data_IF_221317142744
#
_entry.id   IF_221317142744
#
_cell.length_a   1.000
_cell.length_b   1.000
_cell.length_c   1.000
_cell.angle_alpha   90.00
_cell.angle_beta   90.00
_cell.angle_gamma   90.00
#
_symmetry.space_group_name_H-M   'P 1'
#
loop_
_entity.id
_entity.type
_entity.pdbx_description
1 polymer ?
#
# COMPACT_ATOMS: atom_id res chain seq x y z
N UNK A 1 23.39 -37.14 -8.33
CA UNK A 1 23.12 -36.01 -7.53
C UNK A 1 24.39 -35.40 -7.27
N UNK A 2 24.83 -34.65 -8.34
CA UNK A 2 26.27 -33.51 -7.57
C UNK A 2 25.54 -32.82 -6.71
N UNK A 3 26.07 -32.40 -5.35
CA UNK A 3 25.73 -31.70 -4.73
C UNK A 3 26.37 -30.47 -4.82
N UNK A 4 25.92 -29.28 -5.19
CA UNK A 4 26.72 -27.82 -5.51
C UNK A 4 27.87 -27.27 -4.49
N UNK A 5 28.81 -27.30 -4.76
CA UNK A 5 29.85 -27.34 -4.07
C UNK A 5 29.82 -25.80 -3.39
N UNK A 6 29.96 -25.59 -1.73
CA UNK A 6 29.56 -25.04 -0.59
C UNK A 6 30.64 -23.45 -0.78
N UNK A 7 31.63 -23.97 -1.48
CA UNK A 7 32.82 -23.22 -2.29
C UNK A 7 32.07 -21.92 -3.26
N UNK A 8 31.35 -22.16 -4.11
CA UNK A 8 30.82 -21.93 -5.45
C UNK A 8 29.80 -20.71 -4.97
N UNK A 9 28.61 -21.13 -3.65
CA UNK A 9 28.01 -20.32 -3.04
C UNK A 9 28.66 -19.28 -2.67
N UNK A 10 29.69 -19.18 -1.99
CA UNK A 10 30.50 -18.69 -1.56
C UNK A 10 31.40 -17.44 -2.25
N UNK A 11 31.89 -18.12 -3.42
CA UNK A 11 32.41 -17.39 -4.32
C UNK A 11 31.40 -16.19 -5.58
N UNK A 12 30.67 -16.63 -5.33
CA UNK A 12 29.16 -15.95 -6.24
C UNK A 12 28.99 -14.49 -5.13
N UNK A 13 28.53 -15.10 -3.79
CA UNK A 13 28.30 -13.74 -2.90
C UNK A 13 29.78 -13.08 -2.99
N UNK A 14 30.48 -13.69 -3.14
CA UNK A 14 32.24 -12.94 -2.82
C UNK A 14 32.40 -11.85 -4.40
N UNK A 15 31.90 -12.49 -5.56
CA UNK A 15 31.75 -11.75 -6.68
C UNK A 15 30.74 -10.34 -6.81
N UNK A 16 29.68 -10.45 -5.88
CA UNK A 16 28.65 -9.47 -6.00
C UNK A 16 29.26 -8.85 -4.60
N UNK A 17 30.19 -8.45 -4.07
CA UNK A 17 30.73 -7.80 -3.35
C UNK A 17 32.08 -7.06 -3.59
N UNK A 18 32.38 -7.03 -4.67
CA UNK A 18 33.23 -5.91 -5.42
C UNK A 18 33.20 -4.65 -4.92
N UNK A 19 34.14 -4.09 -4.83
CA UNK A 19 33.56 -2.44 -3.98
C UNK A 19 32.92 -2.05 -5.11
N UNK A 20 32.94 -2.05 -6.47
CA UNK A 20 32.10 -1.01 -7.29
C UNK A 20 30.75 -1.92 -7.16
N UNK A 21 30.38 -3.10 -6.99
CA UNK A 21 29.03 -3.37 -7.06
C UNK A 21 28.58 -3.05 -5.69
N UNK A 22 29.25 -3.04 -4.61
CA UNK A 22 28.27 -1.97 -3.04
C UNK A 22 28.01 -0.98 -3.58
N UNK A 23 28.86 0.12 -4.28
CA UNK A 23 28.28 1.55 -4.37
C UNK A 23 27.03 1.90 -5.66
N UNK A 24 27.34 0.71 -6.08
CA UNK A 24 25.74 0.85 -6.97
C UNK A 24 24.52 -0.14 -6.26
N UNK A 25 24.95 -0.61 -5.36
CA UNK A 25 23.74 -1.09 -4.70
C UNK A 25 23.48 -0.27 -3.59
N UNK A 26 24.42 0.58 -3.01
CA UNK A 26 23.72 1.49 -1.85
C UNK A 26 23.40 3.10 -3.16
N UNK A 27 23.78 3.26 -4.20
CA UNK A 27 23.51 4.46 -4.70
C UNK A 27 21.84 3.99 -5.25
N UNK A 28 21.83 2.58 -5.41
CA UNK A 28 20.06 2.62 -6.21
C UNK A 28 19.69 2.47 -4.69
N UNK A 29 19.90 1.84 -3.59
CA UNK A 29 19.10 2.20 -2.70
C UNK A 29 18.63 3.45 -2.09
N UNK A 30 19.45 4.17 -1.99
CA UNK A 30 19.65 5.92 -1.65
C UNK A 30 18.23 6.86 -2.49
N UNK A 31 18.36 6.06 -3.72
CA UNK A 31 17.39 6.34 -5.51
C UNK A 31 15.96 5.79 -4.82
N UNK A 32 15.57 4.83 -4.36
CA UNK A 32 14.77 3.99 -3.60
C UNK A 32 14.11 4.74 -2.58
N UNK A 33 14.89 4.61 -1.86
CA UNK A 33 14.29 5.48 -0.73
C UNK A 33 13.72 7.08 -0.76
N UNK A 34 14.34 7.62 -1.65
CA UNK A 34 14.02 9.14 -1.82
C UNK A 34 12.46 8.90 -3.12
N UNK A 35 12.82 7.89 -3.83
CA UNK A 35 11.09 7.40 -4.32
C UNK A 35 10.08 7.34 -3.71
N UNK A 36 10.41 6.62 -2.77
CA UNK A 36 9.63 5.77 -1.83
C UNK A 36 9.14 7.21 -1.05
N UNK A 37 9.56 8.12 -0.59
CA UNK A 37 9.31 9.43 -0.19
C UNK A 37 8.63 10.05 -0.51
N UNK A 38 9.39 10.81 -1.79
CA UNK A 38 8.72 11.48 -2.85
C UNK A 38 6.91 10.53 -3.16
N UNK A 39 6.77 9.71 -3.35
CA UNK A 39 5.12 9.07 -3.52
C UNK A 39 4.65 9.33 -2.52
N UNK A 40 5.29 9.03 -1.40
CA UNK A 40 4.21 8.87 0.11
C UNK A 40 3.81 10.80 0.22
N UNK A 41 4.80 11.41 -0.44
CA UNK A 41 4.67 12.98 -0.51
C UNK A 41 2.81 13.18 -1.11
N UNK A 42 3.68 12.93 -2.47
CA UNK A 42 2.24 12.77 -3.52
C UNK A 42 1.05 12.22 -3.20
N UNK A 43 0.91 11.44 -2.96
CA UNK A 43 -0.18 10.78 -2.23
C UNK A 43 -0.45 11.65 -1.27
N UNK A 44 -0.10 12.10 -0.03
CA UNK A 44 -0.63 13.23 1.18
C UNK A 44 -0.82 14.19 0.29
N UNK A 45 -0.42 14.86 -0.89
CA UNK A 45 -1.06 15.87 -1.86
C UNK A 45 -2.18 15.83 -2.45
N UNK A 46 -2.14 14.42 -3.14
CA UNK A 46 -3.50 14.28 -3.54
C UNK A 46 -4.53 14.20 -2.51
N UNK A 47 -4.80 13.40 -1.40
CA UNK A 47 -5.33 13.37 -0.49
C UNK A 47 -6.06 15.26 0.08
N UNK A 48 -4.77 15.75 0.26
CA UNK A 48 -5.23 17.53 0.77
C UNK A 48 -6.04 17.66 -0.77
N UNK A 49 -5.75 17.43 -2.07
CA UNK A 49 -6.65 18.13 -3.25
C UNK A 49 -7.99 17.42 -2.84
N UNK A 50 -8.58 16.28 -2.75
CA UNK A 50 -9.45 15.63 -2.74
C UNK A 50 -10.30 15.94 -1.46
N UNK A 51 -9.33 16.27 -0.34
CA UNK A 51 -10.31 16.80 0.74
C UNK A 51 -11.08 18.41 0.35
N UNK A 52 -9.92 19.38 -0.35
CA UNK A 52 -10.04 20.51 -0.48
C UNK A 52 -11.50 20.57 -1.82
N UNK A 53 -11.56 19.77 -2.56
CA UNK A 53 -12.63 19.26 -3.30
C UNK A 53 -14.44 19.12 -3.30
N UNK A 54 -14.03 18.27 -2.33
CA UNK A 54 -15.21 17.83 -1.33
C UNK A 54 -16.00 19.50 -0.47
N UNK A 55 -14.57 20.06 -0.37
CA UNK A 55 -15.01 21.46 1.01
C UNK A 55 -15.87 22.34 -0.30
N UNK A 56 -15.08 22.01 -1.11
CA UNK A 56 -15.61 23.70 -2.09
C UNK A 56 -17.11 22.59 -2.86
N UNK A 57 -17.31 21.70 -3.49
CA UNK A 57 -18.36 20.95 -3.53
C UNK A 57 -19.59 20.92 -2.84
N UNK A 58 -19.43 21.12 -1.17
CA UNK A 58 -20.66 21.42 -0.42
C UNK A 58 -20.93 23.15 -0.57
N UNK A 59 -20.39 23.61 -1.39
CA UNK A 59 -20.85 25.19 -1.41
C UNK A 59 -21.44 25.45 -3.03
N UNK A 60 -21.48 24.54 -3.90
CA UNK A 60 -22.07 24.69 -4.75
C UNK A 60 -23.69 23.46 -4.93
N UNK A 61 -24.50 24.19 -5.43
CA UNK A 61 -25.98 24.12 -5.29
C UNK A 61 -26.35 22.67 -6.60
N UNK A 62 -25.28 22.95 -7.49
CA UNK A 62 -25.48 21.91 -8.48
C UNK A 62 -25.13 20.56 -8.66
N UNK A 63 -25.51 19.48 -8.36
CA UNK A 63 -25.24 18.27 -8.40
C UNK A 63 -24.84 17.31 -9.55
N UNK A 64 -23.79 17.46 -9.61
CA UNK A 64 -22.94 16.30 -10.44
C UNK A 64 -22.25 14.67 -10.11
N UNK A 65 -23.51 13.94 -10.73
CA UNK A 65 -23.25 12.45 -10.34
C UNK A 65 -21.85 11.96 -10.54
N UNK A 66 -21.45 12.40 -11.73
CA UNK A 66 -20.34 11.71 -12.35
C UNK A 66 -19.00 12.54 -11.35
N UNK A 67 -18.96 13.73 -11.01
CA UNK A 67 -17.69 13.78 -10.31
C UNK A 67 -17.65 13.11 -8.77
N UNK A 68 -18.91 13.12 -8.33
CA UNK A 68 -19.04 13.21 -6.74
C UNK A 68 -18.53 11.50 -6.72
N UNK A 69 -19.38 10.53 -7.51
CA UNK A 69 -19.04 8.96 -7.85
C UNK A 69 -17.01 9.12 -7.90
N UNK A 70 -16.48 9.79 -8.88
CA UNK A 70 -15.19 9.97 -8.69
C UNK A 70 -14.45 10.64 -7.53
N UNK A 71 -15.06 11.24 -6.93
CA UNK A 71 -14.20 11.99 -6.01
C UNK A 71 -14.56 10.98 -4.46
N UNK A 72 -15.72 10.52 -4.08
CA UNK A 72 -15.78 9.07 -3.46
C UNK A 72 -14.98 7.73 -3.42
N UNK A 73 -14.67 8.02 -4.79
CA UNK A 73 -13.73 6.27 -5.12
C UNK A 73 -12.35 7.17 -5.13
N UNK A 74 -12.01 7.89 -5.54
CA UNK A 74 -10.19 8.51 -4.91
C UNK A 74 -10.18 8.60 -3.63
N UNK A 75 -10.92 9.16 -2.85
CA UNK A 75 -11.01 9.22 -1.40
C UNK A 75 -10.88 7.75 -0.36
N UNK A 76 -11.72 6.69 -0.73
CA UNK A 76 -12.06 5.34 -0.87
C UNK A 76 -10.32 4.83 -1.16
N UNK A 77 -9.94 5.03 -2.50
CA UNK A 77 -8.50 4.61 -2.60
C UNK A 77 -7.56 5.19 -1.51
N UNK A 78 -7.54 6.57 -1.36
CA UNK A 78 -6.10 7.40 -0.78
C UNK A 78 -6.90 6.44 0.74
N UNK A 79 -7.47 6.00 1.28
CA UNK A 79 -7.72 5.63 2.59
C UNK A 79 -7.00 4.87 2.60
N UNK A 80 -6.69 3.71 2.02
CA UNK A 80 -5.75 2.20 2.01
C UNK A 80 -4.44 2.72 1.52
N UNK A 81 -4.05 3.22 0.58
CA UNK A 81 -2.89 3.75 -0.29
C UNK A 81 -1.96 4.25 0.98
N UNK A 82 -2.36 5.68 1.37
CA UNK A 82 -1.57 6.25 2.07
C UNK A 82 -0.95 5.61 3.24
N UNK A 83 -1.79 5.00 4.08
CA UNK A 83 -1.14 4.65 5.12
C UNK A 83 -0.26 3.43 4.59
N UNK A 84 -0.49 2.75 3.56
CA UNK A 84 0.40 1.55 3.40
C UNK A 84 1.38 2.49 2.79
N UNK A 85 1.69 3.13 2.19
CA UNK A 85 3.15 4.14 1.53
C UNK A 85 3.55 4.81 2.34
N UNK A 86 2.97 5.46 3.20
CA UNK A 86 3.93 5.70 4.99
C UNK A 86 4.47 4.86 5.51
N UNK A 87 3.51 3.59 5.69
CA UNK A 87 4.40 2.12 6.57
C UNK A 87 5.51 1.95 5.72
N UNK A 88 5.33 1.96 4.21
CA UNK A 88 6.30 1.40 3.89
C UNK A 88 8.10 2.05 3.48
N UNK A 89 7.46 3.27 3.24
CA UNK A 89 8.22 4.40 3.92
C UNK A 89 9.04 4.65 5.03
N UNK A 90 8.20 4.53 6.41
CA UNK A 90 8.91 4.04 7.03
C UNK A 90 10.04 2.87 7.31
N UNK A 91 9.03 2.02 6.99
CA UNK A 91 9.88 0.43 7.38
C UNK A 91 11.64 0.51 6.25
N UNK A 92 10.83 1.25 4.98
CA UNK A 92 11.84 1.32 4.38
C UNK A 92 12.72 1.94 4.60
N UNK A 93 12.66 3.46 5.18
CA UNK A 93 13.77 4.77 5.75
C UNK A 93 14.57 2.96 7.02
N UNK A 94 13.66 2.82 7.62
CA UNK A 94 14.39 1.94 8.98
C UNK A 94 14.86 1.17 8.28
N UNK A 95 15.15 0.27 7.65
CA UNK A 95 16.19 -0.96 6.91
C UNK A 95 17.03 -0.31 6.42
N UNK A 96 17.39 1.20 5.55
CA UNK A 96 18.00 1.34 5.26
C UNK A 96 19.26 2.02 6.42
N UNK A 97 18.86 2.48 7.06
CA UNK A 97 19.26 3.03 8.57
C UNK A 97 20.32 1.90 9.19
N UNK A 98 19.00 0.58 9.38
CA UNK A 98 19.77 -0.08 10.06
C UNK A 98 20.99 -0.97 9.28
N UNK A 99 20.65 -1.15 7.72
CA UNK A 99 22.24 -2.04 7.01
C UNK A 99 23.09 -0.71 7.22
N UNK A 100 23.03 0.48 7.10
CA UNK A 100 24.24 1.64 7.00
C UNK A 100 24.88 1.25 8.78
N UNK A 101 24.01 1.03 9.37
CA UNK A 101 24.59 1.48 10.70
C UNK A 101 25.92 -0.44 10.84
N UNK A 102 24.88 -1.59 10.52
CA UNK A 102 25.78 -2.35 10.34
C UNK A 102 26.75 -2.91 9.89
N UNK A 103 26.74 -2.11 8.44
CA UNK A 103 27.98 -1.81 8.24
C UNK A 103 29.44 -1.24 8.56
N UNK A 104 28.93 0.44 9.25
CA UNK A 104 29.53 1.34 9.85
C UNK A 104 30.42 0.19 11.46
N UNK A 105 29.83 -0.52 11.86
CA UNK A 105 30.43 -1.11 12.46
C UNK A 105 31.24 -2.64 12.34
N UNK A 106 31.10 -3.01 10.91
CA UNK A 106 31.29 -4.54 9.96
C UNK A 106 32.71 -4.83 10.89
N UNK A 107 33.95 -3.87 11.01
CA UNK A 107 35.26 -4.18 11.18
C UNK A 107 35.48 -5.11 12.76
N UNK A 108 34.36 -4.35 13.82
CA UNK A 108 34.52 -4.37 14.98
C UNK A 108 33.54 -5.69 15.19
N UNK A 109 32.82 -6.56 14.11
CA UNK A 109 31.95 -7.80 14.35
C UNK A 109 32.36 -8.74 13.66
N UNK A 110 32.16 -10.20 14.34
CA UNK A 110 32.68 -11.66 13.47
C UNK A 110 31.60 -11.90 12.21
N UNK A 111 31.95 -12.26 11.11
CA UNK A 111 31.47 -12.35 9.88
C UNK A 111 29.88 -13.34 10.20
N UNK A 112 30.08 -13.85 11.54
CA UNK A 112 28.75 -14.90 11.63
C UNK A 112 27.92 -14.25 12.10
N UNK A 113 28.26 -13.42 13.28
CA UNK A 113 26.80 -12.42 13.74
C UNK A 113 26.64 -11.33 12.53
N UNK A 114 27.42 -10.44 11.70
CA UNK A 114 26.99 -9.64 10.36
C UNK A 114 26.02 -10.50 9.77
N UNK A 115 26.14 -11.85 9.41
CA UNK A 115 25.35 -12.47 8.79
C UNK A 115 24.23 -12.18 9.45
N UNK A 116 23.81 -12.90 10.33
CA UNK A 116 23.06 -13.04 11.17
C UNK A 116 22.07 -11.30 11.39
N UNK A 117 23.11 -10.64 12.05
CA UNK A 117 22.46 -9.44 12.02
C UNK A 117 21.54 -9.13 10.78
N UNK A 118 22.73 -8.92 9.50
CA UNK A 118 21.69 -8.33 8.16
C UNK A 118 20.67 -9.40 8.04
N UNK A 119 20.82 -10.80 8.21
CA UNK A 119 19.55 -11.54 8.27
C UNK A 119 18.27 -11.09 8.68
N UNK A 120 18.37 -10.72 10.01
CA UNK A 120 17.27 -10.17 11.02
C UNK A 120 16.79 -8.75 10.69
N UNK A 121 17.85 -8.14 10.31
CA UNK A 121 17.26 -7.15 9.44
C UNK A 121 16.39 -7.06 7.81
N UNK A 122 16.62 -7.96 7.13
CA UNK A 122 15.76 -8.04 5.89
C UNK A 122 14.63 -8.68 6.39
N UNK A 123 14.18 -9.86 7.82
CA UNK A 123 12.92 -10.10 8.26
C UNK A 123 11.84 -9.45 8.07
N UNK A 124 12.38 -8.12 8.44
CA UNK A 124 11.67 -7.16 8.68
C UNK A 124 10.74 -6.44 7.24
N UNK A 125 11.40 -6.79 6.22
CA UNK A 125 11.12 -6.40 4.75
C UNK A 125 10.32 -7.05 4.47
N UNK A 126 10.34 -8.56 4.68
CA UNK A 126 9.61 -9.78 4.56
C UNK A 126 8.48 -10.22 5.22
N UNK A 127 8.15 -9.20 6.78
CA UNK A 127 7.13 -9.26 7.88
C UNK A 127 6.07 -8.27 6.91
N UNK A 128 6.61 -6.99 6.55
CA UNK A 128 6.26 -5.89 6.35
C UNK A 128 5.32 -6.33 4.61
N UNK A 129 5.87 -6.98 4.11
CA UNK A 129 5.34 -7.43 2.67
C UNK A 129 4.41 -9.10 3.19
N UNK A 130 4.31 -9.43 3.68
CA UNK A 130 3.26 -10.27 4.24
C UNK A 130 2.34 -9.54 5.08
N UNK A 131 2.74 -8.70 5.60
CA UNK A 131 1.55 -7.83 5.95
C UNK A 131 0.42 -6.77 5.70
N UNK A 132 1.63 -6.53 4.56
CA UNK A 132 0.64 -5.56 3.60
C UNK A 132 -0.50 -6.39 2.83
N UNK A 133 0.12 -7.65 2.34
CA UNK A 133 -0.48 -8.44 1.56
C UNK A 133 -2.08 -9.07 2.57
N UNK A 134 -1.90 -9.37 3.45
CA UNK A 134 -2.90 -9.50 4.19
C UNK A 134 -3.81 -8.15 4.60
N UNK A 135 -3.48 -7.05 4.74
CA UNK A 135 -4.34 -5.96 4.91
C UNK A 135 -4.88 -5.19 3.62
N UNK A 136 -4.25 -5.42 2.12
CA UNK A 136 -4.86 -5.52 1.40
C UNK A 136 -5.99 -6.26 0.67
N UNK A 137 -5.69 -8.01 1.11
CA UNK A 137 -6.63 -9.25 0.78
C UNK A 137 -8.20 -8.62 1.69
N UNK A 138 -7.95 -7.76 2.64
CA UNK A 138 -8.88 -7.42 4.27
C UNK A 138 -9.58 -6.50 3.20
N UNK A 139 -8.90 -5.44 2.77
CA UNK A 139 -9.87 -4.52 2.37
C UNK A 139 -10.16 -4.80 0.67
N UNK A 140 -9.80 -5.31 0.04
CA UNK A 140 -10.62 -6.20 -0.84
C UNK A 140 -12.02 -6.52 -0.50
N UNK A 141 -12.28 -7.66 0.48
CA UNK A 141 -13.21 -8.36 0.94
C UNK A 141 -13.77 -7.17 1.24
N UNK A 142 -13.31 -6.25 1.90
CA UNK A 142 -14.34 -5.31 3.27
C UNK A 142 -15.08 -4.14 1.38
N UNK A 143 -14.20 -3.76 0.91
CA UNK A 143 -14.75 -3.25 -0.66
C UNK A 143 -16.05 -3.66 -1.26
N UNK A 144 -15.45 -5.29 -1.41
CA UNK A 144 -17.01 -6.23 -2.03
C UNK A 144 -18.11 -6.08 -1.12
N UNK A 145 -17.99 -6.38 0.09
CA UNK A 145 -18.88 -6.54 0.98
C UNK A 145 -19.57 -5.27 1.01
N UNK A 146 -18.73 -4.15 1.27
CA UNK A 146 -19.47 -2.34 1.18
C UNK A 146 -20.22 -2.17 -0.24
N UNK A 147 -19.86 -2.96 -1.30
CA UNK A 147 -20.68 -3.06 -2.93
C UNK A 147 -21.58 -3.94 -2.87
N UNK A 148 -21.72 -4.90 -2.03
CA UNK A 148 -23.07 -5.60 -2.19
C UNK A 148 -23.85 -5.10 -1.08
N UNK A 149 -23.26 -4.60 0.03
CA UNK A 149 -24.82 -4.10 0.52
C UNK A 149 -25.31 -3.03 0.09
N UNK A 150 -24.26 -2.03 -0.35
CA UNK A 150 -25.17 -1.09 -1.00
C UNK A 150 -25.91 -1.48 -1.85
N UNK A 151 -25.59 -2.31 -2.91
CA UNK A 151 -26.42 -2.67 -4.25
C UNK A 151 -27.81 -3.59 -3.54
N UNK A 152 -28.21 -4.50 -2.34
CA UNK A 152 -29.01 -5.34 -1.67
C UNK A 152 -29.75 -4.16 -0.78
N UNK A 153 -29.40 -2.79 -0.75
CA UNK A 153 -29.94 -1.79 -0.08
C UNK A 153 -31.09 -1.43 -1.38
N UNK A 154 -30.33 -0.67 -2.63
CA UNK A 154 -30.91 -0.42 -3.75
C UNK A 154 -32.20 -1.10 -4.04
N UNK A 155 -31.87 -2.23 -4.11
CA UNK A 155 -33.09 -3.42 -5.01
C UNK A 155 -34.00 -3.31 -3.80
N UNK A 156 -33.73 -3.80 -2.51
CA UNK A 156 -35.02 -4.01 -1.52
C UNK A 156 -35.56 -2.06 -1.42
N UNK A 157 -35.25 -1.17 -1.28
CA UNK A 157 -35.63 0.18 -1.67
C UNK A 157 -36.50 -0.01 -2.92
N UNK A 158 -36.55 -0.56 -4.11
CA UNK A 158 -36.82 -0.28 -5.40
C UNK A 158 -37.99 -1.31 -5.36
N UNK A 159 -38.05 -2.31 -4.76
CA UNK A 159 -38.75 -3.20 -4.79
C UNK A 159 -40.16 -3.06 -3.76
N UNK A 160 -39.53 -2.30 -2.68
CA UNK A 160 -40.67 -1.36 -2.15
C UNK A 160 -40.96 -0.50 -2.38
N UNK A 161 -40.66 0.61 -2.90
CA UNK A 161 -41.07 1.75 -4.23
C UNK A 161 -42.66 1.44 -5.22
N UNK A 162 -41.84 -0.02 -5.75
CA UNK A 162 -42.70 -0.49 -6.61
C UNK A 162 -44.25 -1.08 -5.69
N UNK A 163 -43.95 -1.53 -4.99
CA UNK A 163 -44.84 -2.04 -3.96
C UNK A 163 -46.05 -0.86 -3.96
N UNK A 164 -45.75 0.15 -3.04
CA UNK A 164 -46.54 1.40 -3.07
C UNK A 164 -46.95 2.25 -4.18
N UNK A 165 -46.10 2.32 -5.17
CA UNK A 165 -46.96 2.40 -6.58
C UNK A 165 -47.92 1.52 -6.97
N UNK A 166 -47.71 -0.13 -6.79
CA UNK A 166 -48.88 -0.51 -6.93
C UNK A 166 -49.89 -0.68 -6.07
N UNK A 167 -49.78 -0.63 -5.16
CA UNK A 167 -50.87 -0.17 -4.01
C UNK A 167 -51.58 1.05 -4.20
N UNK A 168 -51.07 2.49 -4.72
CA UNK A 168 -51.61 3.38 -4.94
C UNK A 168 -52.42 3.35 -6.52
N UNK A 169 -51.74 2.36 -6.86
CA UNK A 169 -53.03 2.28 -8.28
C UNK A 169 -54.25 1.36 -8.15
N UNK A 170 -54.25 0.14 -7.12
CA UNK A 170 -55.12 -0.32 -6.54
C UNK A 170 -56.16 0.22 -6.24
N UNK A 171 -55.92 1.31 -5.50
CA UNK A 171 -56.91 2.27 -4.63
C UNK A 171 -57.47 3.42 -5.85
N UNK A 172 -56.75 3.58 -6.84
CA UNK A 172 -57.28 4.51 -7.65
C UNK A 172 -58.47 4.07 -8.86
N UNK A 173 -58.68 2.57 -9.07
CA UNK A 173 -59.08 1.70 -9.50
C UNK A 173 -60.24 1.11 -8.83
N UNK A 174 -60.63 1.29 -7.74
CA UNK A 174 -61.85 0.98 -6.85
C UNK A 174 -62.77 2.45 -6.79
#
# INVERSE_FOLDING_TARGET
>A
MAFADPTMAIQGAMILTTKSTVNVIYFVNILTTLIVVFTALCDWQIKRLNRRLRKRRDRIPRYNLSLNFQLNENIMAMRLILPLDIAYATIYLLYNSLVILLRFYKDEISSANYVFYYSAINALQFIYTAGSFIVYIRFIKFIRQNQKRTFDLIKKQKVEHARIYFRELEKQWE
#
